data_IF_157675763727
#
_entry.id   IF_157675763727
#
_cell.length_a   1.000
_cell.length_b   1.000
_cell.length_c   1.000
_cell.angle_alpha   90.00
_cell.angle_beta   90.00
_cell.angle_gamma   90.00
#
_symmetry.space_group_name_H-M   'P 1'
#
loop_
_entity.id
_entity.type
_entity.pdbx_description
1 polymer ?
#
# COMPACT_ATOMS: atom_id res chain seq x y z
N UNK A 1 -13.81 3.21 -2.45
CA UNK A 1 -13.06 3.92 -1.81
C UNK A 1 -11.22 3.17 -1.68
N UNK A 2 -11.29 1.98 -0.73
CA UNK A 2 -10.12 1.71 -0.49
C UNK A 2 -9.42 1.17 -1.69
N UNK A 3 -10.79 0.25 -2.79
CA UNK A 3 -9.97 -0.68 -3.69
C UNK A 3 -9.17 0.72 -5.17
N UNK A 4 -10.09 1.33 -5.17
CA UNK A 4 -9.66 2.31 -6.04
C UNK A 4 -8.27 3.48 -5.44
N UNK A 5 -7.82 3.68 -4.40
CA UNK A 5 -6.84 3.94 -3.59
C UNK A 5 -5.78 3.18 -4.35
N UNK A 6 -5.95 1.42 -4.28
CA UNK A 6 -5.09 0.72 -4.68
C UNK A 6 -4.83 0.54 -5.95
N UNK A 7 -5.80 1.04 -6.83
CA UNK A 7 -5.66 1.22 -8.32
C UNK A 7 -4.41 2.03 -8.56
N UNK A 8 -4.26 2.80 -7.89
CA UNK A 8 -3.02 4.15 -7.84
C UNK A 8 -1.73 3.60 -8.29
N UNK A 9 -1.72 2.43 -7.61
CA UNK A 9 -0.05 1.75 -7.72
C UNK A 9 -0.13 1.39 -9.27
N UNK A 10 -1.24 0.24 -10.16
CA UNK A 10 -0.97 -0.08 -11.31
C UNK A 10 -0.95 1.38 -12.34
N UNK A 11 -1.60 2.32 -11.99
CA UNK A 11 -1.24 3.75 -13.07
C UNK A 11 -0.15 4.17 -12.61
N UNK A 12 0.47 4.16 -11.73
CA UNK A 12 1.74 4.43 -11.41
C UNK A 12 2.89 3.54 -11.96
N UNK A 13 2.62 2.71 -11.74
CA UNK A 13 3.19 1.38 -12.59
C UNK A 13 3.37 1.25 -13.98
N UNK A 14 1.86 1.79 -14.81
CA UNK A 14 2.42 2.00 -16.41
C UNK A 14 3.18 3.50 -16.68
N UNK A 15 3.31 4.44 -16.13
CA UNK A 15 4.66 5.47 -15.97
C UNK A 15 5.57 5.15 -16.45
N UNK A 16 6.25 5.75 -17.82
CA UNK A 16 7.73 5.48 -17.94
C UNK A 16 8.84 5.90 -16.65
N UNK A 17 9.52 4.98 -16.80
CA UNK A 17 10.38 4.88 -16.05
C UNK A 17 10.29 4.63 -14.11
N UNK A 18 9.00 4.55 -14.39
CA UNK A 18 8.81 3.81 -12.58
C UNK A 18 9.67 2.80 -12.20
N UNK A 19 9.80 2.71 -10.72
CA UNK A 19 10.90 2.61 -10.00
C UNK A 19 10.71 1.75 -8.35
N UNK A 20 9.45 2.03 -8.78
CA UNK A 20 8.70 1.32 -7.55
C UNK A 20 8.04 2.69 -6.82
N UNK A 21 8.00 2.30 -5.17
CA UNK A 21 7.48 3.63 -4.23
C UNK A 21 9.23 4.23 -4.35
N UNK A 22 9.29 5.32 -4.06
CA UNK A 22 10.27 6.38 -4.03
C UNK A 22 10.22 6.73 -2.32
N UNK A 23 9.22 6.31 -1.67
CA UNK A 23 9.43 6.60 0.30
C UNK A 23 10.43 5.22 0.50
N UNK A 24 10.10 4.19 -0.04
CA UNK A 24 10.55 2.85 -0.03
C UNK A 24 12.17 3.18 -0.42
N UNK A 25 12.39 3.27 -1.35
CA UNK A 25 13.65 3.45 -2.00
C UNK A 25 14.81 4.49 -1.36
N UNK A 26 14.09 5.83 -1.09
CA UNK A 26 14.70 6.76 0.16
C UNK A 26 15.09 6.03 1.33
N UNK A 27 14.27 5.42 1.84
CA UNK A 27 14.33 4.93 3.11
C UNK A 27 15.47 3.87 2.87
N UNK A 28 15.85 3.34 2.18
CA UNK A 28 16.95 2.49 2.07
C UNK A 28 18.41 3.09 2.35
N UNK A 29 18.45 4.59 1.69
CA UNK A 29 19.09 5.20 1.24
C UNK A 29 19.72 5.84 2.70
N UNK A 30 18.39 6.08 3.44
CA UNK A 30 18.46 6.89 4.94
C UNK A 30 18.11 6.27 6.19
N UNK A 31 19.11 5.04 6.17
CA UNK A 31 18.20 4.42 7.37
C UNK A 31 18.24 4.79 8.49
N UNK A 32 18.80 5.80 8.89
CA UNK A 32 18.95 6.59 9.96
C UNK A 32 17.81 7.42 10.94
N UNK A 33 16.91 6.67 11.51
CA UNK A 33 15.92 7.16 12.44
C UNK A 33 15.57 8.88 12.48
N UNK A 34 17.05 9.22 12.98
CA UNK A 34 17.33 10.70 13.08
C UNK A 34 17.67 11.39 11.99
N UNK A 35 17.36 10.89 10.76
CA UNK A 35 17.70 11.48 9.51
C UNK A 35 16.26 12.14 9.55
N UNK A 36 16.57 13.75 8.64
CA UNK A 36 15.16 14.42 8.52
C UNK A 36 14.33 13.94 6.93
N UNK A 37 15.46 13.29 6.19
CA UNK A 37 14.59 12.69 4.90
C UNK A 37 13.62 11.32 5.93
N UNK A 38 14.20 10.63 6.86
CA UNK A 38 13.82 9.41 7.46
C UNK A 38 12.45 9.70 8.11
N UNK A 39 12.27 10.87 8.56
CA UNK A 39 11.32 11.41 9.46
C UNK A 39 10.54 11.80 8.55
N UNK A 40 10.60 12.67 7.55
CA UNK A 40 9.50 12.53 6.64
C UNK A 40 9.12 11.62 5.79
N UNK A 41 9.82 10.50 6.06
CA UNK A 41 8.83 8.96 5.29
C UNK A 41 8.00 8.52 6.43
N UNK A 42 8.45 8.73 8.01
CA UNK A 42 7.97 8.01 8.67
C UNK A 42 6.36 8.65 9.12
N UNK A 43 6.65 9.86 8.97
CA UNK A 43 5.39 10.95 9.08
C UNK A 43 4.21 11.01 7.65
N UNK A 44 4.79 10.43 7.11
CA UNK A 44 4.07 10.41 5.48
C UNK A 44 3.16 8.92 6.03
N UNK A 45 4.19 7.91 5.99
CA UNK A 45 3.18 6.25 6.45
C UNK A 45 2.20 6.85 7.43
N UNK A 46 2.68 7.71 8.48
CA UNK A 46 1.82 7.16 9.74
C UNK A 46 0.57 7.85 9.33
N UNK A 47 0.57 9.09 8.25
CA UNK A 47 -0.75 9.73 7.78
C UNK A 47 -1.05 8.93 6.68
N UNK A 48 -0.60 8.01 5.75
CA UNK A 48 -1.12 7.15 4.96
C UNK A 48 -2.26 5.72 5.48
N UNK A 49 -1.29 5.25 6.90
CA UNK A 49 -2.11 4.36 7.31
C UNK A 49 -3.18 4.95 8.20
N UNK A 50 -3.14 6.38 8.59
CA UNK A 50 -4.38 7.19 9.38
C UNK A 50 -5.79 7.07 8.35
N UNK A 51 -5.44 7.30 7.09
CA UNK A 51 -6.04 7.49 6.26
C UNK A 51 -7.05 6.22 5.45
N UNK A 52 -6.40 5.07 5.98
CA UNK A 52 -6.57 3.79 5.63
C UNK A 52 -7.85 3.41 6.60
N UNK A 53 -7.43 3.49 8.13
CA UNK A 53 -7.61 3.60 9.33
C UNK A 53 -9.25 4.64 8.92
N UNK A 54 -9.39 5.55 9.04
CA UNK A 54 -10.46 6.30 9.07
C UNK A 54 -10.96 5.99 8.38
N UNK A 55 -11.25 5.28 6.50
CA UNK A 55 -11.90 5.20 5.40
C UNK A 55 -12.37 3.42 6.02
N UNK A 56 -11.94 3.12 6.45
CA UNK A 56 -11.97 1.30 7.40
C UNK A 56 -13.38 1.66 8.43
N UNK A 57 -12.96 2.81 9.59
CA UNK A 57 -14.61 3.65 10.20
C UNK A 57 -15.78 3.81 9.29
N UNK A 58 -15.45 4.70 8.63
CA UNK A 58 -16.50 4.83 7.68
C UNK A 58 -17.37 3.98 7.15
N UNK A 59 -16.53 2.74 6.40
CA UNK A 59 -17.30 1.63 5.64
C UNK A 59 -17.65 0.00 6.98
N UNK A 60 -17.53 0.96 8.66
CA UNK A 60 -17.88 0.17 9.73
C UNK A 60 -17.06 -1.25 9.51
N UNK A 61 -15.94 -1.32 8.93
CA UNK A 61 -15.32 -2.54 9.49
C UNK A 61 -14.79 -2.91 10.91
N UNK A 62 -14.65 -4.08 10.73
CA UNK A 62 -15.10 -4.85 12.44
C UNK A 62 -13.69 -4.49 13.11
N UNK A 63 -12.64 -4.37 12.29
CA UNK A 63 -10.91 -4.46 13.15
C UNK A 63 -10.36 -3.23 12.34
N UNK A 64 -10.47 -2.06 12.15
CA UNK A 64 -9.84 -0.70 11.39
C UNK A 64 -8.62 -0.32 12.05
N UNK A 65 -8.56 -1.21 12.89
CA UNK A 65 -6.38 -0.98 13.54
C UNK A 65 -5.66 -1.79 12.52
N UNK A 66 -6.13 -3.08 12.43
CA UNK A 66 -5.66 -4.50 12.35
C UNK A 66 -5.80 -4.21 10.83
N UNK A 67 -6.86 -4.19 10.50
CA UNK A 67 -6.80 -4.03 9.14
C UNK A 67 -6.32 -2.93 7.60
N UNK A 68 -6.31 -1.73 8.48
CA UNK A 68 -5.03 -0.99 8.33
C UNK A 68 -3.74 -1.36 8.46
N UNK A 69 -3.33 -1.75 9.38
CA UNK A 69 -2.23 -2.52 9.56
C UNK A 69 -1.66 -3.98 8.27
N UNK A 70 -2.81 -4.48 7.67
CA UNK A 70 -2.72 -5.53 6.89
C UNK A 70 -2.80 -4.86 5.39
N UNK A 71 -3.44 -3.63 5.21
CA UNK A 71 -3.16 -3.17 3.71
C UNK A 71 -1.93 -2.27 3.58
N UNK A 72 -1.63 -1.76 4.71
CA UNK A 72 -0.26 -1.26 5.13
C UNK A 72 1.09 -2.15 4.47
N UNK A 73 1.19 -3.24 4.93
CA UNK A 73 1.90 -4.73 4.59
C UNK A 73 1.07 -5.59 3.30
N UNK A 74 0.06 -4.49 2.69
CA UNK A 74 -0.33 -5.41 1.10
C UNK A 74 0.20 -4.15 0.24
N UNK A 75 0.23 -2.94 0.65
CA UNK A 75 0.35 -1.82 -0.37
C UNK A 75 2.02 -2.06 -0.74
N UNK A 76 2.80 -2.42 0.47
CA UNK A 76 4.46 -2.21 0.50
C UNK A 76 4.62 -3.24 -0.73
N UNK A 77 3.76 -4.52 0.21
CA UNK A 77 4.08 -5.54 -1.01
C UNK A 77 4.06 -5.57 -2.39
N UNK A 78 3.25 -5.11 -3.00
CA UNK A 78 2.29 -4.81 -3.67
C UNK A 78 3.02 -3.45 -5.01
N UNK A 79 3.83 -2.78 -4.13
CA UNK A 79 4.87 -1.90 -4.74
C UNK A 79 5.89 -2.57 -5.40
N UNK A 80 6.44 -3.55 -4.22
CA UNK A 80 7.96 -4.33 -5.15
C UNK A 80 7.36 -5.10 -6.01
N UNK A 81 6.60 -5.93 -5.80
CA UNK A 81 5.51 -6.46 -7.03
C UNK A 81 5.69 -6.18 -8.15
N UNK A 82 5.24 -4.88 -8.28
CA UNK A 82 4.85 -4.18 -9.59
C UNK A 82 6.48 -3.22 -10.24
N UNK A 83 7.19 -3.26 -9.21
CA UNK A 83 8.65 -2.99 -9.62
C UNK A 83 9.77 -4.15 -10.43
N UNK A 84 9.48 -5.09 -9.42
CA UNK A 84 10.64 -5.81 -9.12
C UNK A 84 9.90 -7.04 -10.61
N UNK A 85 8.94 -7.79 -10.06
CA UNK A 85 8.37 -8.58 -10.91
C UNK A 85 7.38 -8.46 -12.17
N UNK A 86 7.06 -7.30 -11.72
CA UNK A 86 5.80 -6.44 -13.20
C UNK A 86 5.21 -7.48 -14.13
N UNK A 87 4.27 -7.95 -13.25
CA UNK A 87 3.12 -8.97 -13.49
C UNK A 87 2.32 -8.43 -14.83
N UNK A 88 1.91 -9.14 -15.87
CA UNK A 88 0.78 -9.20 -16.78
C UNK A 88 -0.25 -8.63 -15.94
N UNK A 89 -0.74 -9.40 -15.00
CA UNK A 89 -1.76 -8.98 -14.61
C UNK A 89 -1.99 -8.44 -13.28
N UNK A 90 -1.30 -7.34 -13.42
CA UNK A 90 -1.22 -6.58 -11.86
C UNK A 90 -2.43 -5.73 -11.59
N UNK A 91 -3.35 -5.76 -12.06
CA UNK A 91 -4.73 -4.78 -11.49
C UNK A 91 -5.37 -5.81 -11.02
N UNK A 92 -5.44 -7.01 -11.81
CA UNK A 92 -6.20 -8.26 -11.05
C UNK A 92 -5.41 -8.48 -9.53
N UNK A 93 -4.47 -8.69 -9.71
CA UNK A 93 -3.62 -8.88 -8.58
C UNK A 93 -3.61 -8.17 -7.28
N UNK A 94 -3.94 -7.03 -7.77
CA UNK A 94 -3.97 -6.01 -6.74
C UNK A 94 -5.24 -6.03 -6.12
N UNK A 95 -6.57 -6.29 -6.53
CA UNK A 95 -8.25 -6.28 -6.40
C UNK A 95 -7.84 -7.83 -5.59
N UNK A 96 -7.48 -8.21 -6.27
CA UNK A 96 -7.57 -9.99 -5.48
C UNK A 96 -6.71 -9.79 -4.36
N UNK A 97 -5.81 -9.25 -4.09
CA UNK A 97 -5.14 -8.80 -2.91
C UNK A 97 -5.96 -8.19 -1.45
N UNK A 98 -6.27 -6.76 -2.13
CA UNK A 98 -7.51 -5.79 -1.57
C UNK A 98 -8.26 -6.81 -1.11
N UNK A 99 -8.85 -7.31 -1.34
CA UNK A 99 -10.03 -8.02 -1.35
C UNK A 99 -10.37 -9.53 -0.77
N UNK A 100 -8.94 -9.89 -0.42
CA UNK A 100 -8.91 -11.05 0.54
C UNK A 100 -8.26 -9.97 1.79
N UNK A 101 -7.79 -8.97 1.95
CA UNK A 101 -7.67 -8.42 3.01
C UNK A 101 -8.76 -7.69 3.58
N UNK A 102 -9.89 -6.98 2.75
CA UNK A 102 -10.85 -6.22 2.81
C UNK A 102 -12.11 -7.81 3.48
N UNK A 103 -12.18 -8.56 3.24
CA UNK A 103 -13.01 -9.53 3.21
C UNK A 103 -12.93 -10.87 3.42
N UNK A 104 -11.10 -11.05 3.11
CA UNK A 104 -10.68 -12.88 3.44
C UNK A 104 -11.00 -13.69 1.90
N UNK A 105 -11.37 -14.54 1.80
CA UNK A 105 -11.86 -15.69 0.85
C UNK A 105 -13.12 -15.75 1.36
N UNK A 106 -13.77 -15.62 0.19
CA UNK A 106 -15.13 -15.98 0.68
C UNK A 106 -15.52 -18.08 0.81
N UNK A 107 -16.26 -18.10 1.78
CA UNK A 107 -16.46 -19.37 1.73
C UNK A 107 -17.41 -20.19 0.50
N UNK A 108 -17.20 -20.79 0.67
CA UNK A 108 -17.50 -22.07 -1.17
C UNK A 108 -18.93 -22.81 -0.64
#
# INVERSE_FOLDING_TARGET
MIPAIFDLIADAADQPGYRGCPFQNAAAEYPDPRSPVRQAIDKHRHWKWGTLRDLLIADANRDPDRTADALTVAADGLLVVSHLDRPANLRSLIRDTVDRVLGGPRPV
#
